data_IF_071126644091
#
_entry.id   IF_071126644091
#
_cell.length_a   1.000
_cell.length_b   1.000
_cell.length_c   1.000
_cell.angle_alpha   90.00
_cell.angle_beta   90.00
_cell.angle_gamma   90.00
#
_symmetry.space_group_name_H-M   'P 1'
#
loop_
_entity.id
_entity.type
_entity.pdbx_description
1 polymer ?
#
# COMPACT_ATOMS: atom_id res chain seq x y z
N UNK A 1 3.06 1.71 10.18
CA UNK A 1 2.89 1.04 9.22
C UNK A 1 2.79 1.34 7.35
N UNK A 2 1.85 2.00 7.53
CA UNK A 2 0.90 2.59 6.23
C UNK A 2 2.20 3.83 5.31
N UNK A 3 2.43 4.74 6.27
CA UNK A 3 3.47 5.30 6.15
C UNK A 3 4.70 4.57 5.53
N UNK A 4 5.05 3.61 6.41
CA UNK A 4 6.39 3.10 5.63
C UNK A 4 6.68 2.38 4.30
N UNK A 5 5.38 1.77 3.69
CA UNK A 5 5.28 1.81 2.86
C UNK A 5 4.65 2.30 1.49
N UNK A 6 4.34 3.75 2.23
CA UNK A 6 4.50 4.84 1.08
C UNK A 6 5.55 4.97 -0.10
N UNK A 7 6.58 4.76 -0.06
CA UNK A 7 7.88 4.78 -1.48
C UNK A 7 7.72 3.90 -2.20
N UNK A 8 7.30 2.72 -1.55
CA UNK A 8 7.16 1.13 -2.39
C UNK A 8 5.71 1.63 -3.48
N UNK A 9 4.60 2.41 -2.65
CA UNK A 9 3.20 2.63 -3.64
C UNK A 9 3.59 3.37 -4.41
N UNK A 10 4.28 4.52 -4.17
CA UNK A 10 5.19 5.57 -5.24
C UNK A 10 5.79 4.99 -6.31
N UNK A 11 6.94 4.37 -5.76
CA UNK A 11 7.37 4.11 -6.85
C UNK A 11 6.94 2.90 -7.88
N UNK A 12 5.39 2.32 -7.47
CA UNK A 12 5.03 1.50 -8.15
C UNK A 12 4.34 2.15 -9.21
N UNK A 13 3.49 3.28 -8.29
CA UNK A 13 3.12 5.00 -9.32
C UNK A 13 4.01 4.96 -10.60
N UNK A 14 4.95 5.56 -10.19
CA UNK A 14 6.43 6.04 -11.35
C UNK A 14 6.64 4.96 -12.30
N UNK A 15 7.14 4.04 -11.46
CA UNK A 15 6.80 2.67 -11.90
C UNK A 15 6.31 2.30 -13.54
N UNK A 16 4.62 2.77 -13.21
CA UNK A 16 3.94 1.88 -14.17
C UNK A 16 3.75 3.63 -15.62
N UNK A 17 3.98 4.63 -14.89
CA UNK A 17 4.24 5.99 -15.74
C UNK A 17 5.02 6.43 -16.48
N UNK A 18 6.29 5.71 -16.38
CA UNK A 18 7.49 6.08 -17.07
C UNK A 18 7.33 4.58 -17.98
N UNK A 19 6.62 3.08 -17.67
CA UNK A 19 6.97 2.64 -18.67
C UNK A 19 5.64 2.53 -19.93
N UNK A 20 4.88 4.02 -19.91
CA UNK A 20 3.62 4.36 -20.85
C UNK A 20 2.55 3.12 -20.23
N UNK A 21 2.37 2.78 -19.21
CA UNK A 21 1.37 1.59 -18.86
C UNK A 21 0.01 2.06 -17.58
N UNK A 22 0.25 3.64 -18.07
CA UNK A 22 -0.74 4.21 -17.36
C UNK A 22 -2.43 3.90 -18.04
N UNK A 23 -2.98 2.41 -17.64
CA UNK A 23 -4.02 2.05 -18.09
C UNK A 23 -4.56 1.28 -16.65
N UNK A 24 -6.13 1.33 -16.74
CA UNK A 24 -7.00 0.56 -15.22
C UNK A 24 -6.60 -0.23 -15.22
N UNK A 25 -6.42 -1.20 -14.22
CA UNK A 25 -5.84 -2.67 -14.49
C UNK A 25 -7.39 -3.28 -13.94
N UNK A 26 -8.83 -2.24 -13.96
CA UNK A 26 -10.52 -2.99 -13.41
C UNK A 26 -10.63 -2.91 -15.27
N UNK A 27 -10.31 -1.65 -15.97
CA UNK A 27 -11.07 -1.57 -17.02
C UNK A 27 -10.47 -1.42 -18.56
N UNK A 28 -9.12 -1.58 -18.31
CA UNK A 28 -8.57 -1.22 -19.55
C UNK A 28 -8.07 0.12 -20.01
N UNK A 29 -8.88 0.86 -19.53
CA UNK A 29 -8.96 2.18 -20.43
C UNK A 29 -7.79 2.94 -19.66
N UNK A 30 -7.16 4.15 -20.68
CA UNK A 30 -6.27 4.79 -20.09
C UNK A 30 -5.89 5.96 -19.29
N UNK A 31 -5.39 5.66 -17.92
CA UNK A 31 -5.69 6.59 -17.04
C UNK A 31 -5.14 7.82 -17.06
N UNK A 32 -6.02 9.04 -16.73
CA UNK A 32 -5.05 10.70 -16.24
C UNK A 32 -4.57 10.46 -15.23
N UNK A 33 -3.28 11.28 -15.18
CA UNK A 33 -2.14 11.08 -13.74
C UNK A 33 -3.00 11.69 -13.09
N UNK A 34 -3.95 12.66 -12.82
CA UNK A 34 -4.53 13.39 -11.96
C UNK A 34 -5.72 12.48 -11.44
N UNK A 35 -6.35 11.54 -11.85
CA UNK A 35 -7.30 10.83 -11.61
C UNK A 35 -6.73 9.34 -11.48
N UNK A 36 -5.68 9.01 -11.03
CA UNK A 36 -5.07 7.56 -10.97
C UNK A 36 -5.05 7.62 -9.54
N UNK A 37 -5.29 6.36 -9.06
CA UNK A 37 -5.43 5.67 -7.86
C UNK A 37 -4.75 4.03 -7.49
N UNK A 38 -3.70 3.99 -6.76
CA UNK A 38 -3.10 2.72 -6.56
C UNK A 38 -3.78 1.98 -5.46
N UNK A 39 -4.30 1.05 -5.65
CA UNK A 39 -5.30 0.15 -4.74
C UNK A 39 -4.42 -0.99 -4.77
N UNK A 40 -5.55 -1.72 -4.00
CA UNK A 40 -4.79 -3.37 -3.58
C UNK A 40 -5.85 -4.23 -4.32
N UNK A 41 -5.19 -4.62 -5.49
CA UNK A 41 -6.37 -5.10 -6.41
C UNK A 41 -5.72 -6.40 -6.75
N UNK A 42 -7.58 -7.52 -6.81
CA UNK A 42 -7.44 -8.78 -7.10
C UNK A 42 -6.05 -9.51 -5.73
N UNK A 43 -5.64 -8.91 -4.89
CA UNK A 43 -5.28 -9.61 -3.76
C UNK A 43 -5.28 -9.39 -2.47
N UNK A 44 -4.61 -9.50 -1.43
CA UNK A 44 -4.91 -9.30 0.25
C UNK A 44 -5.06 -7.50 0.00
N UNK A 45 -6.41 -7.44 1.00
CA UNK A 45 -6.07 -5.94 1.15
C UNK A 45 -5.30 -5.81 2.26
N UNK A 46 -4.62 -4.24 2.92
CA UNK A 46 -3.99 -3.65 3.12
C UNK A 46 -4.27 -4.33 5.05
N UNK A 47 -5.16 -3.97 5.32
CA UNK A 47 -5.44 -4.56 6.29
C UNK A 47 -5.06 -5.89 6.18
N UNK A 48 -5.26 -6.70 5.83
CA UNK A 48 -5.14 -8.19 5.66
C UNK A 48 -3.74 -8.72 6.33
N UNK A 49 -2.71 -8.16 4.89
CA UNK A 49 -1.53 -8.08 4.81
C UNK A 49 -0.93 -7.37 6.49
N UNK A 50 -1.66 -6.40 6.57
CA UNK A 50 -0.91 -5.79 8.00
C UNK A 50 -1.15 -6.70 9.17
N UNK A 51 -2.49 -7.09 9.02
CA UNK A 51 -2.42 -8.19 10.41
C UNK A 51 -1.49 -10.05 10.59
N UNK A 52 -1.59 -10.44 9.46
CA UNK A 52 -0.88 -11.41 8.80
C UNK A 52 0.68 -10.88 9.68
N UNK A 53 1.64 -9.79 8.98
CA UNK A 53 2.53 -9.41 9.42
C UNK A 53 2.63 -9.30 11.25
N UNK A 54 1.99 -8.58 11.31
CA UNK A 54 1.91 -8.38 13.24
C UNK A 54 1.31 -9.43 13.99
N UNK A 55 0.55 -10.51 13.10
CA UNK A 55 0.58 -12.34 13.99
C UNK A 55 1.94 -12.55 13.75
N UNK A 56 2.58 -12.73 12.58
CA UNK A 56 4.10 -13.36 12.73
C UNK A 56 5.07 -12.84 13.29
N UNK A 57 5.09 -11.21 13.76
CA UNK A 57 5.54 -10.61 14.30
C UNK A 57 6.19 -11.17 16.03
N UNK A 58 4.64 -11.60 16.43
CA UNK A 58 4.39 -11.93 17.91
C UNK A 58 3.46 -10.91 18.33
N UNK A 59 2.42 -10.17 17.64
CA UNK A 59 1.50 -9.83 18.03
C UNK A 59 1.80 -7.93 17.96
N UNK A 60 0.75 -7.08 18.29
CA UNK A 60 0.94 -5.52 18.72
C UNK A 60 1.74 -5.45 19.38
N UNK A 61 2.11 -5.92 20.60
CA UNK A 61 2.96 -5.54 21.68
C UNK A 61 4.36 -5.38 21.12
N UNK A 62 4.75 -5.56 20.23
CA UNK A 62 6.33 -5.87 19.59
C UNK A 62 6.21 -5.28 18.30
N UNK A 63 4.89 -4.38 17.69
CA UNK A 63 4.71 -3.53 16.96
C UNK A 63 4.92 -1.98 17.79
N UNK A 64 6.24 -1.44 17.63
CA UNK A 64 6.05 -0.07 18.26
C UNK A 64 6.69 0.87 17.20
N UNK A 65 5.32 1.84 17.39
CA UNK A 65 5.19 2.91 15.78
C UNK A 65 5.89 4.61 17.02
N UNK A 66 6.66 4.89 16.40
CA UNK A 66 6.75 6.78 17.11
C UNK A 66 5.71 7.41 17.29
N UNK A 67 5.20 8.11 18.30
CA UNK A 67 3.88 8.51 18.39
C UNK A 67 4.04 9.98 17.37
N UNK A 68 2.88 10.15 16.98
CA UNK A 68 2.95 11.01 15.44
C UNK A 68 2.93 12.58 15.73
N UNK A 69 3.18 12.94 16.94
CA UNK A 69 3.87 14.09 17.15
C UNK A 69 4.89 14.56 16.86
N UNK A 70 5.96 13.50 16.63
CA UNK A 70 7.18 14.09 16.26
C UNK A 70 7.20 14.74 14.39
N UNK A 71 6.69 13.90 13.71
CA UNK A 71 6.86 14.11 12.33
C UNK A 71 5.22 13.95 11.48
N UNK A 72 3.99 14.05 12.17
CA UNK A 72 3.51 13.61 12.04
C UNK A 72 2.72 12.13 11.27
N UNK A 73 3.37 11.48 10.89
CA UNK A 73 3.56 10.06 10.45
C UNK A 73 3.99 8.75 11.67
N UNK A 74 3.36 7.75 11.84
CA UNK A 74 3.79 6.82 12.51
C UNK A 74 4.67 6.02 11.65
N UNK A 75 5.77 6.26 12.31
CA UNK A 75 6.79 5.16 11.61
C UNK A 75 7.35 3.99 12.85
N UNK A 76 7.89 2.88 12.42
CA UNK A 76 8.38 1.82 13.43
C UNK A 76 9.70 2.61 14.08
N UNK A 77 9.72 2.43 15.42
CA UNK A 77 10.71 2.82 16.20
C UNK A 77 11.60 1.33 15.72
N UNK A 78 11.44 0.57 15.68
CA UNK A 78 12.90 -0.56 15.26
C UNK A 78 12.90 -0.69 14.06
N UNK A 79 14.11 0.00 13.21
CA UNK A 79 13.90 -0.43 11.79
C UNK A 79 14.55 -1.54 11.12
N UNK A 80 15.01 -2.25 11.85
CA UNK A 80 14.68 -4.34 11.49
C UNK A 80 13.38 -4.78 11.27
N UNK A 81 12.46 -4.25 11.80
CA UNK A 81 10.96 -4.61 12.02
C UNK A 81 10.44 -4.07 11.03
N UNK A 82 10.53 -2.67 10.66
CA UNK A 82 10.35 -1.85 9.21
C UNK A 82 10.64 -2.39 7.83
N UNK A 83 12.39 -2.84 7.73
CA UNK A 83 12.66 -3.34 6.84
C UNK A 83 12.14 -4.57 6.53
N UNK A 84 11.69 -5.86 7.66
CA UNK A 84 10.69 -7.16 7.37
C UNK A 84 9.38 -6.53 7.13
N UNK A 85 8.82 -5.97 7.68
CA UNK A 85 7.41 -4.77 7.53
C UNK A 85 7.76 -4.67 5.27
N UNK A 86 8.31 -3.85 5.13
CA UNK A 86 8.52 -3.97 3.76
C UNK A 86 8.79 -4.81 2.61
N UNK A 87 9.61 -5.97 3.04
CA UNK A 87 9.82 -6.95 2.77
C UNK A 87 8.58 -8.13 2.49
N UNK A 88 7.81 -7.91 3.80
CA UNK A 88 7.03 -8.53 3.30
C UNK A 88 5.04 -8.26 3.14
N UNK A 89 5.21 -6.77 2.99
CA UNK A 89 4.19 -5.86 1.86
C UNK A 89 4.85 -6.21 0.43
N UNK A 90 6.19 -6.39 0.09
CA UNK A 90 6.51 -6.26 -1.30
C UNK A 90 5.92 -7.59 -2.25
N UNK A 91 6.27 -8.83 -0.97
CA UNK A 91 5.69 -10.14 -1.26
C UNK A 91 4.19 -10.49 -1.65
N UNK A 92 3.19 -9.61 -0.54
CA UNK A 92 2.26 -9.92 -0.47
C UNK A 92 1.26 -9.25 -1.14
N UNK A 93 1.55 -7.70 -1.31
CA UNK A 93 0.74 -6.46 -1.72
C UNK A 93 0.46 -6.65 -3.37
N UNK A 94 -0.57 -7.62 -3.99
CA UNK A 94 -0.87 -7.02 -5.17
C UNK A 94 -1.13 -5.56 -5.55
N UNK A 95 -0.57 -4.94 -6.12
CA UNK A 95 -1.40 -3.57 -6.53
C UNK A 95 -1.66 -3.14 -7.75
N UNK A 96 -2.44 -2.60 -8.18
CA UNK A 96 -3.02 -2.30 -9.16
C UNK A 96 -3.28 -0.25 -9.33
N UNK A 97 -3.49 -0.26 -11.25
CA UNK A 97 -4.19 1.24 -11.06
C UNK A 97 -5.35 1.36 -11.33
N UNK A 98 -6.24 2.83 -10.84
CA UNK A 98 -7.59 2.52 -10.87
C UNK A 98 -8.09 4.05 -11.23
N UNK A 99 -9.04 4.17 -12.08
CA UNK A 99 -9.89 5.45 -11.37
C UNK A 99 -10.43 5.33 -10.57
N UNK A 100 -10.06 6.79 -10.07
CA UNK A 100 -11.00 7.22 -8.99
C UNK A 100 -12.64 6.87 -8.62
N UNK A 101 -12.95 6.55 -9.56
CA UNK A 101 -14.54 6.26 -9.21
C UNK A 101 -14.32 5.08 -9.45
N UNK A 102 -13.87 3.96 -9.81
CA UNK A 102 -13.83 2.41 -9.76
C UNK A 102 -13.21 2.19 -8.63
N UNK A 103 -11.96 2.82 -7.89
CA UNK A 103 -12.11 2.35 -6.63
C UNK A 103 -12.74 2.69 -6.08
N UNK A 104 -13.60 4.05 -5.86
CA UNK A 104 -14.73 4.14 -4.64
C UNK A 104 -15.88 2.94 -4.70
N UNK A 105 -16.12 2.55 -5.82
CA UNK A 105 -17.13 1.10 -6.11
C UNK A 105 -16.44 0.22 -5.34
N UNK A 106 -15.63 0.14 -5.59
CA UNK A 106 -14.81 -1.65 -5.26
C UNK A 106 -15.12 -1.14 -3.19
N UNK A 107 -14.66 0.10 -3.44
CA UNK A 107 -14.63 0.37 -1.43
C UNK A 107 -16.37 0.25 -0.76
N UNK A 108 -17.60 0.53 -1.49
CA UNK A 108 -18.57 0.78 -1.10
C UNK A 108 -19.51 -0.34 -1.25
N UNK A 109 -18.94 -1.52 -2.41
CA UNK A 109 -19.59 -2.50 -2.57
C UNK A 109 -19.31 -4.10 -2.02
N UNK A 110 -18.86 -3.41 -0.32
CA UNK A 110 -19.21 -4.49 0.81
C UNK A 110 -20.64 -4.57 1.37
#
# INVERSE_FOLDING_TARGET
MRTEIQPQVNTYYESRKASHTLVSDESGQPLAPDDTHVSYFRGPRFHDISMEFVQAAGGFDVVALTSETARGLALFTDRTLAERWHAHHQEHAVLGLLWAKENLRRLRGC
#
